data_IF_383916140940
#
_entry.id   IF_383916140940
#
_cell.length_a   1.000
_cell.length_b   1.000
_cell.length_c   1.000
_cell.angle_alpha   90.00
_cell.angle_beta   90.00
_cell.angle_gamma   90.00
#
_symmetry.space_group_name_H-M   'P 1'
#
loop_
_entity.id
_entity.type
_entity.pdbx_description
1 polymer ?
#
# COMPACT_ATOMS: atom_id res chain seq x y z
N UNK A 1 5.38 12.32 6.77
CA UNK A 1 5.02 11.60 7.68
C UNK A 1 4.11 11.01 7.36
N UNK A 2 3.50 9.99 7.02
CA UNK A 2 2.19 9.42 7.02
C UNK A 2 1.65 8.43 7.42
N UNK A 3 0.48 8.04 8.07
CA UNK A 3 -0.08 6.94 9.30
C UNK A 3 -0.26 5.68 8.49
N UNK A 4 -0.02 5.10 7.86
CA UNK A 4 0.40 3.87 7.13
C UNK A 4 -0.49 2.46 7.93
N UNK A 5 -1.32 2.05 7.92
CA UNK A 5 -1.82 0.78 7.91
C UNK A 5 -1.64 -0.50 7.21
N UNK A 6 -1.53 -1.78 8.11
CA UNK A 6 -1.57 -3.14 7.29
C UNK A 6 -2.70 -3.80 7.56
N UNK A 7 -3.69 -3.93 6.65
CA UNK A 7 -5.14 -5.07 7.08
C UNK A 7 -5.11 -5.93 5.84
N UNK A 8 -6.23 -6.83 6.42
CA UNK A 8 -6.74 -8.03 6.06
C UNK A 8 -8.16 -7.79 5.48
N UNK A 9 -8.76 -8.14 4.37
CA UNK A 9 -9.86 -8.31 3.62
C UNK A 9 -9.82 -9.51 3.51
N UNK A 10 -11.35 -10.29 3.89
CA UNK A 10 -11.68 -11.32 3.28
C UNK A 10 -13.53 -11.07 3.24
N UNK A 11 -14.53 -12.54 2.31
CA UNK A 11 -15.08 -12.73 2.10
C UNK A 11 -15.10 -11.45 0.71
N UNK A 12 -16.56 -11.63 0.13
CA UNK A 12 -16.43 -10.67 -1.34
C UNK A 12 -16.31 -8.80 -0.93
N UNK A 13 -15.13 -8.52 -0.12
CA UNK A 13 -14.26 -7.27 0.15
C UNK A 13 -15.26 -6.58 1.35
N UNK A 14 -16.31 -6.84 2.08
CA UNK A 14 -16.99 -6.33 2.53
C UNK A 14 -16.45 -6.26 4.52
N UNK A 15 -15.60 -7.23 4.45
CA UNK A 15 -14.91 -7.32 6.11
C UNK A 15 -13.61 -6.90 6.12
N UNK A 16 -13.28 -5.99 6.89
CA UNK A 16 -11.78 -5.09 6.58
C UNK A 16 -11.37 -5.11 8.43
N UNK A 17 -10.17 -5.90 8.53
CA UNK A 17 -9.92 -6.07 10.01
C UNK A 17 -8.27 -5.37 9.94
N UNK A 18 -7.62 -4.40 11.20
CA UNK A 18 -6.70 -3.83 10.88
C UNK A 18 -5.41 -4.69 11.41
N UNK A 19 -4.55 -5.32 10.99
CA UNK A 19 -3.25 -6.12 11.57
C UNK A 19 -2.58 -5.21 12.40
N UNK A 20 -1.88 -3.75 12.12
CA UNK A 20 -1.39 -2.72 12.62
C UNK A 20 -1.75 -1.16 11.62
N UNK A 21 -1.30 -0.53 13.02
CA UNK A 21 -1.97 1.11 12.80
C UNK A 21 -0.43 1.89 13.21
N UNK A 22 -0.49 3.10 11.90
CA UNK A 22 0.31 4.28 12.84
C UNK A 22 2.17 3.63 12.40
N UNK A 23 2.11 3.25 11.26
CA UNK A 23 3.83 3.13 10.96
C UNK A 23 3.49 4.63 10.10
N UNK A 24 4.83 5.29 10.67
CA UNK A 24 4.92 6.55 10.30
C UNK A 24 5.44 6.85 8.69
N UNK A 25 5.87 5.32 7.94
CA UNK A 25 6.59 5.24 6.39
C UNK A 25 5.88 4.13 5.79
N UNK A 26 5.28 4.37 4.67
CA UNK A 26 4.99 3.12 3.78
C UNK A 26 6.44 1.91 3.91
N UNK A 27 7.31 1.99 3.95
CA UNK A 27 8.25 1.06 3.71
C UNK A 27 8.01 0.54 5.21
N UNK A 28 7.88 1.02 6.18
CA UNK A 28 7.90 0.38 7.60
C UNK A 28 6.46 -0.94 7.07
N UNK A 29 5.39 -0.32 6.75
CA UNK A 29 4.05 -0.65 6.28
C UNK A 29 3.89 -2.10 5.37
N UNK A 30 5.09 -1.57 4.72
CA UNK A 30 5.21 -2.69 4.08
C UNK A 30 6.36 -4.20 4.18
N UNK A 31 7.47 -3.97 5.43
CA UNK A 31 7.92 -4.33 5.62
C UNK A 31 7.34 -5.17 6.93
N UNK A 32 6.17 -4.79 7.84
CA UNK A 32 5.49 -5.39 8.42
C UNK A 32 4.36 -6.22 7.45
N UNK A 33 3.93 -5.73 6.87
CA UNK A 33 3.10 -6.50 5.78
C UNK A 33 4.00 -8.13 5.32
N UNK A 34 4.77 -7.48 5.04
CA UNK A 34 5.54 -8.99 4.82
C UNK A 34 6.09 -9.66 5.48
N UNK A 35 6.08 -9.32 6.71
CA UNK A 35 6.31 -9.68 8.30
C UNK A 35 5.04 -10.60 8.42
N UNK A 36 3.44 -10.50 8.26
CA UNK A 36 2.73 -10.87 8.47
C UNK A 36 2.39 -12.11 7.17
N UNK A 37 2.67 -11.49 6.12
CA UNK A 37 2.16 -12.76 5.13
C UNK A 37 2.30 -14.86 5.72
N UNK A 38 3.42 -15.22 6.34
CA UNK A 38 3.50 -16.00 7.11
C UNK A 38 3.26 -16.44 8.38
N UNK A 39 2.61 -15.64 9.11
CA UNK A 39 2.35 -15.80 10.09
C UNK A 39 0.73 -15.21 10.70
N UNK A 40 -0.39 -14.64 9.86
CA UNK A 40 -1.47 -14.18 9.81
C UNK A 40 -2.45 -15.52 9.82
N UNK A 41 -3.34 -14.86 10.61
CA UNK A 41 -4.51 -15.75 10.87
C UNK A 41 -5.43 -15.35 10.99
N UNK A 42 -7.10 -15.43 10.05
CA UNK A 42 -8.05 -14.64 9.96
C UNK A 42 -8.94 -14.91 11.35
N UNK A 43 -8.76 -16.38 12.15
CA UNK A 43 -9.34 -16.49 13.30
C UNK A 43 -8.49 -17.65 14.04
N UNK A 44 -8.17 -17.51 15.54
CA UNK A 44 -7.01 -17.93 16.33
C UNK A 44 -7.60 -19.36 16.77
N UNK A 45 -8.54 -20.27 15.98
CA UNK A 45 -9.04 -21.39 16.20
C UNK A 45 -8.42 -22.01 14.93
N UNK A 46 -8.06 -21.80 13.94
CA UNK A 46 -7.66 -22.77 12.79
C UNK A 46 -6.15 -23.09 13.19
N UNK A 47 -6.56 -24.41 12.80
CA UNK A 47 -4.96 -25.22 12.51
C UNK A 47 -4.87 -25.64 10.99
N UNK A 48 -3.46 -24.32 10.88
CA UNK A 48 -3.42 -24.58 9.44
C UNK A 48 -2.57 -26.03 8.88
N UNK A 49 -3.34 -26.23 7.85
CA UNK A 49 -2.39 -27.71 7.20
C UNK A 49 -1.03 -26.97 6.03
N UNK A 50 -1.44 -26.10 5.17
CA UNK A 50 -1.00 -25.54 4.46
C UNK A 50 -1.39 -23.60 4.07
N UNK A 51 -0.41 -23.05 3.75
CA UNK A 51 -0.59 -21.86 3.21
C UNK A 51 -0.08 -21.46 1.94
N UNK A 52 -0.98 -21.15 0.77
CA UNK A 52 0.08 -20.10 -0.44
C UNK A 52 -0.43 -18.79 -0.15
N UNK A 53 1.00 -17.81 -0.56
CA UNK A 53 1.12 -16.51 -0.58
C UNK A 53 0.84 -16.16 -2.37
N UNK A 54 0.34 -15.64 -2.68
CA UNK A 54 0.82 -14.85 -4.51
C UNK A 54 0.80 -13.42 -3.90
N UNK A 55 1.97 -12.59 -5.15
CA UNK A 55 1.80 -11.57 -4.82
C UNK A 55 0.92 -10.65 -6.63
N UNK A 56 0.10 -9.64 -5.96
CA UNK A 56 -0.69 -8.92 -7.13
C UNK A 56 0.33 -8.15 -7.88
N UNK A 57 0.00 -7.64 -9.05
CA UNK A 57 0.53 -6.85 -10.16
C UNK A 57 1.01 -5.57 -9.43
N UNK A 58 0.13 -5.36 -8.75
CA UNK A 58 0.89 -3.56 -7.76
C UNK A 58 1.60 -3.75 -6.91
N UNK A 59 2.71 -5.13 -6.22
CA UNK A 59 3.32 -5.50 -5.08
C UNK A 59 3.07 -4.76 -4.28
N UNK A 60 2.07 -4.31 -4.06
CA UNK A 60 1.67 -3.73 -2.48
C UNK A 60 0.63 -5.09 -1.76
N UNK A 61 -0.06 -5.35 -2.57
CA UNK A 61 -0.95 -6.11 -2.35
C UNK A 61 -0.69 -7.66 -1.98
N UNK A 62 -0.86 -8.75 -1.58
CA UNK A 62 -1.07 -10.27 -1.37
C UNK A 62 -2.42 -11.12 -1.71
N UNK A 63 -2.86 -12.42 -1.95
CA UNK A 63 -3.48 -13.10 -1.51
C UNK A 63 -3.02 -14.26 -0.90
N UNK A 64 -3.60 -14.47 0.44
CA UNK A 64 -3.10 -15.13 1.16
C UNK A 64 -4.52 -16.40 1.04
N UNK A 65 -4.27 -17.68 0.70
CA UNK A 65 -4.93 -18.86 0.43
C UNK A 65 -4.46 -19.75 1.78
N UNK A 66 -5.16 -20.09 2.92
CA UNK A 66 -5.20 -20.60 4.25
C UNK A 66 -5.82 -21.78 4.17
N UNK A 67 -5.72 -23.52 4.00
CA UNK A 67 -6.55 -24.34 4.30
C UNK A 67 -6.19 -24.96 5.86
N UNK A 68 -7.03 -24.50 6.49
CA UNK A 68 -7.15 -25.03 8.29
C UNK A 68 -7.49 -27.18 7.17
N UNK A 69 -8.10 -27.69 8.64
CA UNK A 69 -8.55 -29.04 8.58
C UNK A 69 -9.77 -29.32 7.99
N UNK A 70 -10.65 -28.23 7.95
CA UNK A 70 -12.12 -28.39 8.24
C UNK A 70 -12.61 -26.87 7.16
N UNK A 71 -11.81 -26.24 6.61
CA UNK A 71 -12.09 -25.18 6.58
C UNK A 71 -10.85 -24.33 4.56
N UNK A 72 -10.96 -23.62 3.83
CA UNK A 72 -10.46 -23.05 3.62
C UNK A 72 -10.85 -20.89 3.25
N UNK A 73 -9.59 -20.42 3.88
CA UNK A 73 -9.76 -18.72 3.77
C UNK A 73 -8.84 -18.25 2.47
N UNK A 74 -9.72 -17.25 1.86
CA UNK A 74 -9.00 -16.00 1.27
C UNK A 74 -8.74 -15.02 2.18
N UNK A 75 -7.88 -14.42 1.77
CA UNK A 75 -8.08 -12.72 2.08
C UNK A 75 -6.46 -11.93 1.96
N UNK A 76 -6.95 -10.76 1.13
CA UNK A 76 -5.89 -9.97 0.33
C UNK A 76 -5.42 -9.20 1.93
N UNK A 77 -4.27 -9.05 1.90
CA UNK A 77 -3.40 -8.46 2.72
C UNK A 77 -2.79 -7.22 1.88
N UNK A 78 -2.85 -6.03 2.64
CA UNK A 78 -2.57 -4.70 2.16
C UNK A 78 -2.04 -3.82 2.83
N UNK A 79 -1.60 -2.81 2.31
CA UNK A 79 -1.00 -1.29 3.05
C UNK A 79 -2.18 -0.24 3.09
N UNK A 80 -2.54 0.33 3.91
CA UNK A 80 -3.41 1.50 3.50
C UNK A 80 -3.16 3.03 4.23
N UNK A 81 -3.15 3.86 3.73
CA UNK A 81 -2.65 5.29 4.24
C UNK A 81 -3.86 6.14 4.74
N UNK A 82 -3.41 6.31 6.26
CA UNK A 82 -4.89 7.17 6.82
C UNK A 82 -4.38 8.45 6.37
N UNK A 83 -5.37 9.10 5.63
CA UNK A 83 -5.32 10.61 4.73
C UNK A 83 -6.59 11.57 5.54
N UNK A 84 -6.97 11.40 6.09
CA UNK A 84 -7.95 11.86 7.53
C UNK A 84 -8.27 10.86 8.14
N UNK A 85 -8.46 12.14 10.12
CA UNK A 85 -8.96 11.49 11.13
C UNK A 85 -9.45 12.90 11.61
N UNK A 86 -10.97 12.62 11.85
CA UNK A 86 -11.43 13.56 12.33
C UNK A 86 -11.43 13.95 13.45
N UNK A 87 -10.67 13.42 14.96
CA UNK A 87 -10.19 13.36 15.63
C UNK A 87 -8.73 14.00 15.95
N UNK A 88 -7.97 13.94 14.77
CA UNK A 88 -6.58 14.62 14.50
C UNK A 88 -6.90 15.04 13.00
N UNK A 89 -7.35 16.87 12.91
CA UNK A 89 -7.37 17.15 11.60
C UNK A 89 -5.94 17.30 11.20
N UNK A 90 -4.84 17.33 11.43
CA UNK A 90 -3.79 17.90 10.86
C UNK A 90 -3.33 16.26 9.90
N UNK A 91 -3.83 15.17 10.21
CA UNK A 91 -3.38 14.18 9.62
C UNK A 91 -3.68 14.53 8.27
N UNK A 92 -4.96 15.20 7.44
CA UNK A 92 -5.49 15.66 6.59
C UNK A 92 -4.70 17.10 6.15
N UNK A 93 -3.81 17.58 6.71
CA UNK A 93 -3.09 18.84 6.27
C UNK A 93 -1.73 17.96 5.98
N UNK A 94 -1.60 17.11 6.60
CA UNK A 94 0.38 16.49 6.08
C UNK A 94 -0.40 15.17 5.26
N UNK A 95 -1.40 14.96 4.72
CA UNK A 95 -1.63 14.12 3.63
C UNK A 95 -1.46 14.96 2.23
N UNK A 96 -1.93 16.16 2.71
CA UNK A 96 -2.20 17.33 0.97
C UNK A 96 -0.61 17.79 1.18
N UNK A 97 0.33 18.24 1.75
CA UNK A 97 1.41 18.61 1.87
C UNK A 97 2.43 17.35 0.94
N UNK A 98 2.54 16.05 1.55
CA UNK A 98 2.97 15.11 0.82
C UNK A 98 2.31 14.50 -0.73
N UNK A 99 1.23 14.42 -1.15
CA UNK A 99 0.88 14.59 -2.00
C UNK A 99 1.44 15.70 -3.33
N UNK A 100 1.09 16.99 -2.76
CA UNK A 100 1.29 18.12 -3.34
C UNK A 100 2.91 17.95 -3.51
N UNK A 101 3.90 17.53 -2.79
CA UNK A 101 5.46 17.36 -3.19
C UNK A 101 5.63 16.41 -4.20
N UNK A 102 4.83 15.45 -4.31
CA UNK A 102 4.81 14.03 -4.94
C UNK A 102 4.70 14.67 -7.05
N UNK A 103 4.03 15.70 -6.61
CA UNK A 103 3.34 16.10 -7.56
C UNK A 103 4.35 17.14 -8.42
N UNK A 104 5.62 17.92 -7.39
CA UNK A 104 6.13 18.65 -8.10
C UNK A 104 7.60 17.73 -8.19
N UNK A 105 8.35 17.08 -7.57
CA UNK A 105 9.35 16.00 -8.04
C UNK A 105 9.00 15.58 -9.67
N UNK A 106 7.54 14.47 -9.84
CA UNK A 106 7.37 14.58 -11.16
C UNK A 106 7.31 15.51 -12.21
N UNK A 107 6.89 16.47 -12.25
CA UNK A 107 7.19 18.07 -12.82
C UNK A 107 8.71 18.67 -13.19
N UNK A 108 9.38 18.53 -12.16
CA UNK A 108 10.97 18.78 -12.23
C UNK A 108 11.87 18.08 -13.01
N UNK A 109 11.42 17.07 -14.03
CA UNK A 109 12.15 15.60 -14.83
C UNK A 109 11.66 16.85 -16.20
N UNK A 110 10.61 17.79 -16.32
CA UNK A 110 10.42 17.73 -18.13
C UNK A 110 11.27 19.46 -18.61
N UNK A 111 12.16 19.36 -17.44
CA UNK A 111 13.06 21.02 -18.16
C UNK A 111 14.06 20.99 -17.73
N UNK A 112 14.96 19.46 -18.62
CA UNK A 112 16.09 20.05 -19.08
C UNK A 112 16.10 19.15 -20.17
N UNK A 113 16.62 19.45 -21.36
CA UNK A 113 18.14 20.47 -21.86
C UNK A 113 17.57 20.36 -22.99
N UNK A 114 17.74 21.80 -24.15
CA UNK A 114 18.36 21.67 -25.29
C UNK A 114 17.53 22.67 -26.55
N UNK A 115 18.49 23.62 -27.14
CA UNK A 115 18.05 25.35 -27.90
C UNK A 115 17.29 25.16 -28.73
N UNK A 116 16.97 25.99 -29.28
CA UNK A 116 15.63 26.53 -30.34
C UNK A 116 17.37 27.25 -31.18
N UNK A 117 17.51 26.23 -32.18
CA UNK A 117 18.26 26.63 -33.33
C UNK A 117 17.04 27.09 -34.58
N UNK A 118 17.53 28.63 -34.92
CA UNK A 118 16.90 28.94 -35.30
C UNK A 118 17.78 29.76 -36.81
N UNK A 119 17.57 28.92 -38.13
CA UNK A 119 17.48 29.39 -39.35
C UNK A 119 18.75 30.10 -39.82
N UNK A 120 19.34 29.51 -41.09
CA UNK A 120 18.34 30.52 -42.40
C UNK A 120 18.35 29.64 -43.53
N UNK A 121 17.74 29.96 -44.54
CA UNK A 121 17.46 29.38 -45.65
C UNK A 121 18.72 29.75 -46.86
N UNK A 122 18.39 28.90 -48.00
CA UNK A 122 19.12 28.65 -48.93
C UNK A 122 18.78 28.90 -50.64
N UNK A 123 19.17 29.49 -50.74
CA UNK A 123 18.94 30.04 -52.50
C UNK A 123 18.30 28.58 -53.38
#
# INVERSE_FOLDING_TARGET
>A
MGNWAVISQYGDGYVTDFICRGRETKAHALEELRAVLHTYLPRKSIVEQWRHVYRFADQESYLLVIKGRASKWECTLRIAELISDSTDPAVAERAQMEDGAAEMEDGAAEMADGPQDRIPPGD
#
